data_IF_653738692515
#
_entry.id   IF_653738692515
#
_cell.length_a   1.000
_cell.length_b   1.000
_cell.length_c   1.000
_cell.angle_alpha   90.00
_cell.angle_beta   90.00
_cell.angle_gamma   90.00
#
_symmetry.space_group_name_H-M   'P 1'
#
loop_
_entity.id
_entity.type
_entity.pdbx_description
1 polymer ?
#
# COMPACT_ATOMS: atom_id res chain seq x y z
N UNK A 1 -19.79 20.32 -9.40
CA UNK A 1 -18.26 20.12 -9.89
C UNK A 1 -18.05 18.69 -9.71
N UNK A 2 -17.98 17.87 -10.68
CA UNK A 2 -17.44 16.35 -10.79
C UNK A 2 -15.98 16.56 -10.73
N UNK A 3 -15.49 16.45 -9.07
CA UNK A 3 -13.93 16.72 -8.94
C UNK A 3 -13.38 15.13 -9.82
N UNK A 4 -12.33 15.35 -10.87
CA UNK A 4 -11.11 14.81 -10.92
C UNK A 4 -11.12 13.63 -10.29
N UNK A 5 -11.97 12.26 -10.62
CA UNK A 5 -12.06 10.60 -10.94
C UNK A 5 -11.46 10.78 -12.14
N UNK A 6 -10.10 11.02 -12.26
CA UNK A 6 -9.35 10.19 -13.13
C UNK A 6 -9.52 8.85 -12.65
N UNK A 7 -10.11 8.11 -13.28
CA UNK A 7 -10.21 6.70 -13.22
C UNK A 7 -8.76 6.08 -13.78
N UNK A 8 -7.84 6.04 -12.84
CA UNK A 8 -6.61 5.96 -13.25
C UNK A 8 -6.55 4.37 -13.77
N UNK A 9 -6.19 3.95 -14.75
CA UNK A 9 -6.36 2.61 -15.40
C UNK A 9 -4.81 1.68 -14.93
N UNK A 10 -4.18 2.43 -13.92
CA UNK A 10 -2.78 2.30 -13.21
C UNK A 10 -3.11 1.03 -12.44
N UNK A 11 -3.12 -0.46 -13.32
CA UNK A 11 -3.23 -1.02 -11.94
C UNK A 11 -2.48 -1.93 -11.67
N UNK A 12 -1.14 -1.10 -11.89
CA UNK A 12 0.30 -1.72 -11.81
C UNK A 12 0.76 -1.11 -10.78
N UNK A 13 1.36 -1.54 -9.53
CA UNK A 13 2.16 -0.88 -8.06
C UNK A 13 3.12 -1.38 -8.27
N UNK A 14 4.08 -0.60 -7.38
CA UNK A 14 5.91 -1.39 -7.46
C UNK A 14 5.92 -0.97 -6.23
N UNK A 15 6.71 -1.50 -5.37
CA UNK A 15 7.31 -1.65 -3.75
C UNK A 15 8.71 -1.87 -4.01
N UNK A 16 9.50 -1.12 -3.15
CA UNK A 16 11.01 -1.59 -2.94
C UNK A 16 10.88 -2.38 -1.71
N UNK A 17 9.60 -2.56 -0.83
CA UNK A 17 9.55 -3.92 0.15
C UNK A 17 9.66 -5.46 -0.04
N UNK A 18 10.54 -5.55 -0.35
CA UNK A 18 10.36 -7.81 -0.78
C UNK A 18 9.76 -8.06 0.40
N UNK A 19 9.37 -7.49 1.89
CA UNK A 19 8.55 -8.24 2.58
C UNK A 19 7.04 -7.82 2.56
N UNK A 20 6.67 -7.04 1.78
CA UNK A 20 5.51 -6.69 1.40
C UNK A 20 4.97 -7.66 0.14
N UNK A 21 6.34 -7.94 -0.47
CA UNK A 21 6.07 -8.95 -1.87
C UNK A 21 5.57 -10.47 -1.37
N UNK A 22 6.62 -10.73 -0.23
CA UNK A 22 6.36 -12.07 0.31
C UNK A 22 4.89 -12.25 1.13
N UNK A 23 4.27 -11.12 1.80
CA UNK A 23 3.21 -11.07 2.90
C UNK A 23 1.89 -10.69 1.92
N UNK A 24 1.88 -10.46 0.66
CA UNK A 24 1.09 -10.34 -0.60
C UNK A 24 0.71 -11.85 -0.91
N UNK A 25 2.19 -12.83 -1.29
CA UNK A 25 2.33 -13.96 -1.82
C UNK A 25 1.64 -14.98 -0.61
N UNK A 26 2.19 -14.84 0.71
CA UNK A 26 1.64 -15.97 1.59
C UNK A 26 0.90 -15.08 2.75
N UNK A 27 0.06 -14.44 2.76
CA UNK A 27 -1.04 -13.55 3.86
C UNK A 27 -0.59 -14.59 5.13
N UNK A 28 -0.90 -15.73 4.76
CA UNK A 28 -0.98 -16.69 6.62
C UNK A 28 -0.02 -16.58 7.07
N UNK A 29 1.41 -16.59 6.35
CA UNK A 29 2.58 -16.54 7.49
C UNK A 29 2.67 -15.20 8.63
N UNK A 30 2.18 -14.22 7.97
CA UNK A 30 2.30 -12.62 8.43
C UNK A 30 0.85 -12.48 8.85
N UNK A 31 0.56 -13.17 10.48
CA UNK A 31 -0.75 -12.73 10.92
C UNK A 31 -0.76 -11.25 11.66
N UNK A 32 0.35 -10.65 12.08
CA UNK A 32 0.31 -9.06 12.58
C UNK A 32 -0.20 -8.52 11.69
N UNK A 33 -0.26 -8.41 10.32
CA UNK A 33 -0.76 -7.78 9.49
C UNK A 33 -2.06 -8.05 8.68
N UNK A 34 -2.69 -8.97 9.25
CA UNK A 34 -4.02 -9.84 8.95
C UNK A 34 -5.43 -8.89 8.11
N UNK A 35 -5.15 -7.39 8.62
CA UNK A 35 -6.32 -6.90 8.53
C UNK A 35 -5.56 -5.37 7.57
N UNK A 36 -4.58 -5.14 6.99
CA UNK A 36 -3.67 -4.68 6.06
C UNK A 36 -4.04 -5.70 4.67
N UNK A 37 -3.56 -7.00 4.91
CA UNK A 37 -3.43 -8.03 3.98
C UNK A 37 -4.65 -7.79 3.63
N UNK A 38 -6.08 -7.99 4.20
CA UNK A 38 -7.24 -8.30 3.94
C UNK A 38 -7.64 -7.18 2.79
N UNK A 39 -7.20 -6.26 2.53
CA UNK A 39 -7.47 -5.22 2.24
C UNK A 39 -6.66 -4.93 1.11
N UNK A 40 -5.78 -5.49 0.84
CA UNK A 40 -4.87 -5.40 -0.50
C UNK A 40 -5.71 -6.89 -0.98
N UNK A 41 -6.20 -7.73 -0.51
CA UNK A 41 -6.91 -8.68 -0.96
C UNK A 41 -8.05 -8.27 -1.66
N UNK A 42 -8.52 -7.51 -1.21
CA UNK A 42 -10.33 -6.56 -1.40
C UNK A 42 -9.69 -5.77 -3.08
N UNK A 43 -8.95 -5.03 -2.69
CA UNK A 43 -8.19 -4.18 -4.05
C UNK A 43 -7.93 -5.16 -5.34
N UNK A 44 -7.20 -6.61 -5.00
CA UNK A 44 -7.03 -7.74 -5.78
C UNK A 44 -8.53 -7.79 -6.70
N UNK A 45 -9.93 -7.92 -5.88
CA UNK A 45 -10.56 -8.26 -5.99
C UNK A 45 -11.71 -7.55 -6.72
N UNK A 46 -11.50 -6.32 -6.48
CA UNK A 46 -12.24 -4.81 -7.04
C UNK A 46 -11.04 -4.26 -8.52
N UNK A 47 -9.72 -5.03 -8.83
CA UNK A 47 -9.01 -4.28 -9.79
C UNK A 47 -8.59 -5.27 -11.12
N UNK A 48 -9.21 -6.11 -11.85
CA UNK A 48 -8.94 -7.26 -12.94
C UNK A 48 -7.75 -7.49 -12.91
N UNK A 49 -6.22 -6.18 -13.38
CA UNK A 49 -4.72 -6.56 -13.47
C UNK A 49 -4.30 -5.83 -12.18
N UNK A 50 -4.37 -5.97 -11.27
CA UNK A 50 -3.78 -5.73 -9.99
C UNK A 50 -2.67 -6.27 -9.97
N UNK A 51 -1.35 -5.60 -9.99
CA UNK A 51 -0.31 -6.11 -9.39
C UNK A 51 0.61 -5.14 -8.81
N UNK A 52 1.07 -5.83 -8.16
CA UNK A 52 2.52 -5.50 -6.92
C UNK A 52 3.31 -6.04 -7.18
N UNK A 53 4.70 -5.34 -7.85
CA UNK A 53 6.04 -5.76 -8.22
C UNK A 53 6.97 -5.44 -7.48
N UNK A 54 7.89 -5.82 -7.54
CA UNK A 54 9.52 -4.97 -7.10
C UNK A 54 10.15 -4.26 -7.57
N UNK A 55 10.49 -3.08 -6.88
CA UNK A 55 11.32 -2.15 -7.44
C UNK A 55 11.96 -2.01 -6.81
N UNK A 56 13.29 -1.50 -6.86
CA UNK A 56 14.54 -1.16 -6.47
C UNK A 56 14.48 0.42 -6.08
N UNK A 57 14.74 0.41 -4.73
CA UNK A 57 14.70 1.57 -3.89
C UNK A 57 15.36 2.89 -4.70
N UNK A 58 16.37 2.82 -4.86
CA UNK A 58 17.73 3.65 -5.75
C UNK A 58 16.46 3.65 -7.15
N UNK A 59 15.73 3.56 -7.32
CA UNK A 59 14.69 3.67 -8.55
C UNK A 59 13.08 4.53 -7.79
N UNK A 60 13.16 4.08 -6.63
CA UNK A 60 11.92 4.72 -6.26
C UNK A 60 11.97 5.97 -5.68
N UNK A 61 12.75 7.17 -5.52
CA UNK A 61 13.35 8.24 -4.87
C UNK A 61 12.38 8.63 -4.15
N UNK A 62 11.01 9.51 -5.06
CA UNK A 62 10.11 9.98 -4.87
C UNK A 62 9.52 9.50 -3.51
N UNK A 63 8.69 8.03 -3.65
CA UNK A 63 8.26 7.43 -2.58
C UNK A 63 9.27 7.16 -1.14
N UNK A 64 10.41 6.66 -1.59
CA UNK A 64 11.08 6.76 -0.55
C UNK A 64 11.71 8.56 0.23
N UNK A 65 11.26 9.17 -0.44
CA UNK A 65 11.84 10.59 0.13
C UNK A 65 10.78 11.05 0.90
N UNK A 66 9.15 10.56 0.47
CA UNK A 66 7.88 11.07 1.04
C UNK A 66 7.82 10.56 2.16
N UNK A 67 8.12 9.27 2.72
CA UNK A 67 8.23 8.12 3.40
C UNK A 67 9.33 8.61 4.46
N UNK A 68 10.11 8.41 4.20
CA UNK A 68 11.67 9.75 5.14
C UNK A 68 11.06 11.31 5.45
N UNK A 69 10.08 11.95 5.00
CA UNK A 69 9.91 13.35 5.22
C UNK A 69 8.56 12.70 6.06
N UNK A 70 7.87 12.12 5.84
CA UNK A 70 6.44 11.64 6.66
C UNK A 70 7.44 11.05 8.14
N UNK A 71 8.30 10.05 8.26
CA UNK A 71 8.86 9.83 9.59
C UNK A 71 9.37 10.57 10.19
N UNK A 72 9.91 11.94 9.65
CA UNK A 72 10.87 12.70 10.22
C UNK A 72 9.80 13.76 11.18
N UNK A 73 8.71 13.76 11.04
CA UNK A 73 7.68 14.89 11.35
C UNK A 73 7.28 13.84 12.85
N UNK A 74 7.91 14.94 14.01
CA UNK A 74 7.80 14.38 15.30
C UNK A 74 5.95 14.70 15.44
N UNK A 75 5.11 14.32 14.85
CA UNK A 75 4.02 14.34 15.24
C UNK A 75 3.52 12.65 15.41
N UNK A 76 2.72 11.87 16.17
CA UNK A 76 2.40 10.66 16.66
C UNK A 76 1.47 10.70 14.84
N UNK A 77 1.43 10.03 14.25
CA UNK A 77 0.67 9.51 12.65
C UNK A 77 -0.21 8.33 13.69
N UNK A 78 -1.43 8.70 13.62
CA UNK A 78 -2.05 7.85 14.14
C UNK A 78 -2.44 6.83 12.57
N UNK A 79 -2.21 5.69 12.38
CA UNK A 79 -3.04 4.71 11.42
C UNK A 79 -4.08 4.70 11.64
N UNK A 80 -5.20 5.41 10.49
CA UNK A 80 -6.93 5.93 10.55
C UNK A 80 -7.20 4.78 9.64
N UNK A 81 -7.16 3.46 10.25
CA UNK A 81 -8.04 2.32 9.07
C UNK A 81 -9.20 2.52 9.16
N UNK A 82 -10.02 1.67 8.19
CA UNK A 82 -11.38 2.49 8.41
C UNK A 82 -12.21 1.54 9.50
N UNK A 83 -11.36 0.94 10.35
CA UNK A 83 -12.60 0.68 11.18
C UNK A 83 -13.36 1.76 11.78
N UNK A 84 -14.83 1.49 11.50
CA UNK A 84 -15.64 2.41 12.38
C UNK A 84 -15.28 2.50 14.00
N UNK A 85 -15.30 3.28 14.91
CA UNK A 85 -14.86 3.39 15.97
C UNK A 85 -16.63 2.68 16.69
N UNK A 86 -16.52 1.47 17.49
CA UNK A 86 -18.02 1.21 18.04
C UNK A 86 -18.42 1.86 18.88
#
# INVERSE_FOLDING_TARGET
>A
MESMLHHSTCQRFETDCKDLIAMVADPQAWPNFSIELEVIQLLKLCFPDFKIEYFPRVQNEIADSLARNARSFHRSLCFIGCSIPG
#
